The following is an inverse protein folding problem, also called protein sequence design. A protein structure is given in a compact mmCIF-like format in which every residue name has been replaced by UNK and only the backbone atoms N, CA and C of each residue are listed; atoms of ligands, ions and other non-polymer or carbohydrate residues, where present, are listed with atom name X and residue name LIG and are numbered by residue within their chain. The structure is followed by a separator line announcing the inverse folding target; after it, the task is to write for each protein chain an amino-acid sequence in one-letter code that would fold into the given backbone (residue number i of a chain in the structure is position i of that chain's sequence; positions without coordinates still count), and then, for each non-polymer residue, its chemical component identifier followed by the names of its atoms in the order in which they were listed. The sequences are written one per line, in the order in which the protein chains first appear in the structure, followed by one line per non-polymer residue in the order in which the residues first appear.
data_IF_485243564690
#
_entry.id   IF_485243564690
#
_cell.length_a   1.000
_cell.length_b   1.000
_cell.length_c   1.000
_cell.angle_alpha   90.00
_cell.angle_beta   90.00
_cell.angle_gamma   90.00
#
_symmetry.space_group_name_H-M   'P 1'
#
loop_
_entity.id
_entity.type
_entity.pdbx_description
1 polymer ?
2 polymer ?
3 non-polymer ?
4 water ?
#
loop_
_entity_poly.entity_id
_entity_poly.type
_entity_poly.pdbx_seq_one_letter_code
_entity_poly.pdbx_strand_id
2 'polydeoxyribonucleotide' '(DT)(DG)(DT)(DC)(DA)(DA)(DA)' ?
#
# COMPACT_ATOMS: atom_id res chain seq x y z
N UNK A 5 14.94 -15.82 13.91
CA UNK A 5 13.80 -14.92 13.77
C UNK A 5 12.58 -15.68 13.26
N UNK A 6 11.72 -16.08 14.18
CA UNK A 6 10.46 -16.71 13.80
C UNK A 6 9.44 -15.62 13.50
N UNK A 7 8.37 -15.99 12.80
CA UNK A 7 7.28 -15.06 12.52
C UNK A 7 6.72 -14.47 13.81
N UNK A 8 6.58 -15.30 14.84
CA UNK A 8 6.03 -14.84 16.11
C UNK A 8 6.89 -13.75 16.74
N UNK A 9 8.21 -13.92 16.66
CA UNK A 9 9.11 -12.90 17.19
C UNK A 9 8.98 -11.60 16.40
N UNK A 10 8.89 -11.72 15.08
CA UNK A 10 8.75 -10.53 14.24
C UNK A 10 7.45 -9.80 14.53
N UNK A 11 6.35 -10.55 14.67
CA UNK A 11 5.06 -9.96 15.02
C UNK A 11 5.13 -9.21 16.35
N UNK A 12 5.73 -9.84 17.35
CA UNK A 12 5.86 -9.22 18.66
C UNK A 12 6.65 -7.92 18.56
N UNK A 13 7.73 -7.94 17.78
CA UNK A 13 8.55 -6.74 17.59
C UNK A 13 7.76 -5.62 16.92
N UNK A 14 6.95 -5.95 15.92
CA UNK A 14 6.14 -4.93 15.25
C UNK A 14 5.12 -4.36 16.23
N UNK A 15 4.53 -5.22 17.05
CA UNK A 15 3.54 -4.76 18.03
C UNK A 15 4.17 -3.86 19.10
N UNK A 16 5.50 -3.93 19.23
CA UNK A 16 6.24 -3.06 20.14
C UNK A 16 6.88 -1.85 19.45
N UNK A 17 6.51 -1.59 18.19
CA UNK A 17 6.92 -0.38 17.51
C UNK A 17 8.07 -0.52 16.53
N UNK A 18 8.54 -1.73 16.31
CA UNK A 18 9.66 -1.98 15.40
C UNK A 18 9.14 -2.17 13.98
N UNK A 19 8.93 -1.07 13.27
CA UNK A 19 8.26 -1.13 11.97
C UNK A 19 9.02 -2.00 10.98
N UNK A 20 10.34 -1.91 10.98
CA UNK A 20 11.14 -2.59 9.98
C UNK A 20 11.05 -4.12 10.11
N UNK A 21 10.72 -4.61 11.30
CA UNK A 21 10.49 -6.05 11.47
C UNK A 21 9.42 -6.54 10.52
N UNK A 22 8.43 -5.69 10.22
CA UNK A 22 7.37 -6.11 9.32
C UNK A 22 7.89 -6.34 7.91
N UNK A 23 8.90 -5.56 7.52
CA UNK A 23 9.52 -5.73 6.22
C UNK A 23 10.00 -7.16 6.02
N UNK A 24 10.56 -7.75 7.07
CA UNK A 24 11.05 -9.12 6.99
C UNK A 24 9.90 -10.09 6.74
N UNK A 25 8.75 -9.84 7.36
CA UNK A 25 7.55 -10.63 7.07
C UNK A 25 7.11 -10.49 5.61
N UNK A 26 7.20 -9.28 5.07
CA UNK A 26 6.86 -9.07 3.66
C UNK A 26 7.82 -9.85 2.76
N UNK A 27 9.11 -9.74 3.02
CA UNK A 27 10.11 -10.50 2.26
C UNK A 27 9.85 -12.00 2.34
N UNK A 28 9.47 -12.47 3.52
CA UNK A 28 9.19 -13.89 3.69
C UNK A 28 7.97 -14.37 2.93
N UNK A 29 6.95 -13.53 2.84
CA UNK A 29 5.64 -13.99 2.38
C UNK A 29 5.12 -13.41 1.08
N UNK A 30 5.81 -12.44 0.49
CA UNK A 30 5.24 -11.78 -0.67
C UNK A 30 5.04 -12.72 -1.86
N UNK A 31 5.92 -13.70 -2.04
CA UNK A 31 5.75 -14.62 -3.18
C UNK A 31 4.57 -15.55 -2.96
N UNK A 32 4.42 -16.06 -1.74
CA UNK A 32 3.28 -16.90 -1.41
C UNK A 32 1.97 -16.13 -1.56
N UNK A 33 1.96 -14.90 -1.07
CA UNK A 33 0.73 -14.11 -1.13
C UNK A 33 0.39 -13.77 -2.59
N UNK A 34 1.39 -13.45 -3.39
CA UNK A 34 1.15 -13.21 -4.82
C UNK A 34 0.56 -14.44 -5.50
N UNK A 35 1.11 -15.61 -5.19
CA UNK A 35 0.59 -16.84 -5.78
C UNK A 35 -0.87 -17.04 -5.40
N UNK A 36 -1.18 -16.85 -4.14
CA UNK A 36 -2.53 -16.97 -3.64
C UNK A 36 -3.49 -16.00 -4.33
N UNK A 37 -3.10 -14.72 -4.36
CA UNK A 37 -3.93 -13.67 -4.95
C UNK A 37 -4.15 -13.92 -6.44
N UNK A 38 -3.16 -14.49 -7.10
CA UNK A 38 -3.26 -14.81 -8.53
C UNK A 38 -4.33 -15.83 -8.86
N UNK A 39 -4.85 -16.53 -7.84
CA UNK A 39 -5.98 -17.43 -8.04
C UNK A 39 -7.29 -16.67 -8.20
N UNK A 40 -7.32 -15.40 -7.82
CA UNK A 40 -8.56 -14.65 -7.69
C UNK A 40 -8.68 -13.47 -8.63
N UNK A 41 -7.57 -12.84 -8.98
CA UNK A 41 -7.62 -11.59 -9.74
C UNK A 41 -6.73 -11.72 -10.96
N UNK A 42 -6.95 -10.88 -11.98
CA UNK A 42 -6.11 -10.93 -13.18
C UNK A 42 -4.65 -10.65 -12.86
N UNK A 43 -3.76 -11.27 -13.63
CA UNK A 43 -2.33 -11.20 -13.38
C UNK A 43 -1.82 -9.78 -13.19
N UNK A 44 -2.28 -8.87 -14.05
CA UNK A 44 -1.82 -7.50 -13.99
C UNK A 44 -2.19 -6.77 -12.71
N UNK A 45 -3.23 -7.25 -12.04
CA UNK A 45 -3.73 -6.63 -10.80
C UNK A 45 -3.19 -7.26 -9.53
N UNK A 46 -2.46 -8.35 -9.67
CA UNK A 46 -1.94 -9.03 -8.48
C UNK A 46 -1.08 -8.11 -7.60
N UNK A 47 -0.10 -7.38 -8.17
CA UNK A 47 0.74 -6.58 -7.26
C UNK A 47 -0.03 -5.58 -6.41
N UNK A 48 -1.04 -4.93 -6.98
CA UNK A 48 -1.85 -3.96 -6.27
C UNK A 48 -2.60 -4.61 -5.11
N UNK A 49 -3.17 -5.77 -5.37
CA UNK A 49 -3.93 -6.47 -4.35
C UNK A 49 -3.02 -7.00 -3.25
N UNK A 50 -1.85 -7.53 -3.63
CA UNK A 50 -0.86 -7.98 -2.65
C UNK A 50 -0.44 -6.82 -1.73
N UNK A 51 -0.16 -5.67 -2.32
CA UNK A 51 0.25 -4.51 -1.55
C UNK A 51 -0.83 -4.13 -0.54
N UNK A 52 -2.08 -4.11 -0.98
CA UNK A 52 -3.18 -3.78 -0.08
C UNK A 52 -3.29 -4.80 1.06
N UNK A 53 -3.14 -6.08 0.74
CA UNK A 53 -3.21 -7.11 1.76
C UNK A 53 -2.17 -6.90 2.85
N UNK A 54 -0.93 -6.62 2.45
CA UNK A 54 0.11 -6.40 3.43
C UNK A 54 -0.11 -5.15 4.29
N UNK A 55 -0.60 -4.07 3.68
CA UNK A 55 -0.88 -2.87 4.44
C UNK A 55 -1.97 -3.13 5.46
N UNK A 56 -3.00 -3.87 5.05
CA UNK A 56 -4.08 -4.20 5.95
C UNK A 56 -3.61 -5.07 7.11
N UNK A 57 -2.77 -6.07 6.81
CA UNK A 57 -2.22 -6.93 7.85
C UNK A 57 -1.40 -6.12 8.85
N UNK A 58 -0.55 -5.24 8.33
CA UNK A 58 0.29 -4.42 9.18
C UNK A 58 -0.56 -3.53 10.09
N UNK A 59 -1.54 -2.86 9.51
CA UNK A 59 -2.33 -1.91 10.28
C UNK A 59 -3.31 -2.58 11.24
N UNK A 60 -3.55 -3.88 11.05
CA UNK A 60 -4.45 -4.61 11.94
C UNK A 60 -3.70 -5.53 12.89
N UNK A 61 -2.38 -5.45 12.89
CA UNK A 61 -1.58 -6.39 13.65
C UNK A 61 -1.83 -6.31 15.16
N UNK A 62 -2.25 -5.14 15.63
CA UNK A 62 -2.56 -4.96 17.05
C UNK A 62 -3.78 -5.77 17.48
N UNK A 63 -4.58 -6.21 16.52
CA UNK A 63 -5.79 -6.98 16.78
C UNK A 63 -5.58 -8.48 16.59
N UNK A 64 -4.42 -8.85 16.07
CA UNK A 64 -4.07 -10.25 15.86
C UNK A 64 -3.77 -10.91 17.20
N UNK A 65 -4.54 -11.94 17.53
CA UNK A 65 -4.43 -12.56 18.85
C UNK A 65 -3.33 -13.60 18.95
N UNK A 66 -2.84 -14.08 17.81
CA UNK A 66 -1.91 -15.20 17.84
C UNK A 66 -2.60 -16.54 18.10
N UNK A 67 -3.88 -16.62 17.75
CA UNK A 67 -4.64 -17.87 17.84
C UNK A 67 -4.38 -18.78 16.65
N UNK A 68 -3.54 -18.31 15.74
CA UNK A 68 -3.04 -19.13 14.65
C UNK A 68 -1.63 -18.66 14.38
N UNK A 69 -0.93 -19.36 13.49
CA UNK A 69 0.29 -18.83 12.90
C UNK A 69 -0.04 -17.52 12.20
N UNK A 70 0.94 -16.61 12.16
CA UNK A 70 0.79 -15.38 11.42
C UNK A 70 0.38 -15.64 9.97
N UNK A 71 1.01 -16.59 9.30
CA UNK A 71 0.69 -16.80 7.89
C UNK A 71 -0.76 -17.24 7.68
N UNK A 72 -1.29 -18.02 8.61
CA UNK A 72 -2.69 -18.44 8.49
C UNK A 72 -3.61 -17.23 8.46
N UNK A 73 -3.34 -16.28 9.33
CA UNK A 73 -4.12 -15.05 9.41
C UNK A 73 -3.91 -14.18 8.15
N UNK A 74 -2.66 -14.00 7.75
CA UNK A 74 -2.34 -13.26 6.54
C UNK A 74 -2.98 -13.85 5.27
N UNK A 75 -2.97 -15.17 5.17
CA UNK A 75 -3.56 -15.87 4.03
C UNK A 75 -5.02 -15.44 3.88
N UNK A 76 -5.77 -15.47 4.98
CA UNK A 76 -7.19 -15.12 4.91
C UNK A 76 -7.39 -13.64 4.58
N UNK A 77 -6.55 -12.77 5.16
CA UNK A 77 -6.58 -11.36 4.78
C UNK A 77 -6.38 -11.20 3.28
N UNK A 78 -5.42 -11.92 2.72
CA UNK A 78 -5.16 -11.83 1.28
C UNK A 78 -6.36 -12.27 0.45
N UNK A 79 -6.95 -13.41 0.81
CA UNK A 79 -8.12 -13.89 0.10
C UNK A 79 -9.24 -12.86 0.17
N UNK A 80 -9.52 -12.33 1.35
CA UNK A 80 -10.61 -11.39 1.49
C UNK A 80 -10.34 -10.04 0.81
N UNK A 81 -9.08 -9.64 0.77
CA UNK A 81 -8.70 -8.43 0.05
C UNK A 81 -8.95 -8.64 -1.45
N UNK A 82 -8.61 -9.83 -1.94
CA UNK A 82 -8.89 -10.15 -3.33
C UNK A 82 -10.39 -10.17 -3.61
N UNK A 83 -11.17 -10.73 -2.70
CA UNK A 83 -12.62 -10.75 -2.84
C UNK A 83 -13.21 -9.34 -2.88
N UNK A 84 -12.73 -8.46 -2.01
CA UNK A 84 -13.18 -7.08 -2.02
C UNK A 84 -12.81 -6.40 -3.34
N UNK A 85 -11.63 -6.73 -3.86
CA UNK A 85 -11.20 -6.24 -5.17
C UNK A 85 -12.20 -6.65 -6.25
N UNK A 86 -12.64 -7.90 -6.19
CA UNK A 86 -13.60 -8.39 -7.19
C UNK A 86 -14.93 -7.69 -7.10
N UNK A 87 -15.38 -7.36 -5.89
CA UNK A 87 -16.61 -6.60 -5.74
C UNK A 87 -16.45 -5.21 -6.38
N UNK A 88 -15.34 -4.54 -6.10
CA UNK A 88 -15.07 -3.24 -6.68
C UNK A 88 -14.96 -3.31 -8.22
N UNK A 89 -14.31 -4.36 -8.71
CA UNK A 89 -14.19 -4.58 -10.15
C UNK A 89 -15.56 -4.74 -10.78
N UNK A 90 -16.42 -5.51 -10.13
CA UNK A 90 -17.77 -5.72 -10.62
C UNK A 90 -18.52 -4.43 -10.76
N UNK A 91 -18.35 -3.54 -9.80
CA UNK A 91 -19.02 -2.24 -9.87
C UNK A 91 -18.47 -1.42 -11.04
N UNK A 92 -17.15 -1.36 -11.17
CA UNK A 92 -16.52 -0.57 -12.22
C UNK A 92 -16.87 -1.09 -13.61
N UNK A 93 -17.08 -2.39 -13.72
CA UNK A 93 -17.43 -3.01 -14.99
C UNK A 93 -18.94 -3.10 -15.20
N UNK A 94 -19.71 -2.52 -14.29
CA UNK A 94 -21.16 -2.48 -14.42
C UNK A 94 -21.76 -3.88 -14.47
N UNK A 95 -21.22 -4.78 -13.67
CA UNK A 95 -21.71 -6.15 -13.62
C UNK A 95 -22.85 -6.29 -12.62
N UNK B 3 9.90 11.44 -27.83
CA UNK B 3 9.10 10.30 -27.35
C UNK B 3 9.43 9.88 -25.91
N UNK B 4 10.01 10.80 -25.15
CA UNK B 4 10.29 10.57 -23.74
C UNK B 4 9.02 10.17 -23.00
N UNK B 5 9.13 9.20 -22.09
CA UNK B 5 8.00 8.77 -21.28
C UNK B 5 7.73 9.77 -20.17
N UNK B 6 7.01 10.83 -20.50
CA UNK B 6 6.71 11.85 -19.51
C UNK B 6 5.67 11.32 -18.52
N UNK B 7 5.53 12.00 -17.39
CA UNK B 7 4.51 11.61 -16.43
C UNK B 7 3.12 11.59 -17.07
N UNK B 8 2.85 12.57 -17.93
CA UNK B 8 1.54 12.64 -18.56
C UNK B 8 1.27 11.41 -19.41
N UNK B 9 2.28 10.95 -20.16
CA UNK B 9 2.16 9.75 -20.95
C UNK B 9 1.90 8.53 -20.07
N UNK B 10 2.63 8.44 -18.96
CA UNK B 10 2.47 7.30 -18.07
C UNK B 10 1.08 7.27 -17.46
N UNK B 11 0.57 8.42 -17.05
CA UNK B 11 -0.79 8.49 -16.52
C UNK B 11 -1.78 8.00 -17.55
N UNK B 12 -1.65 8.48 -18.78
CA UNK B 12 -2.56 8.07 -19.84
C UNK B 12 -2.52 6.55 -20.04
N UNK B 13 -1.33 5.97 -20.01
CA UNK B 13 -1.19 4.52 -20.11
C UNK B 13 -1.89 3.77 -18.97
N UNK B 14 -1.73 4.25 -17.74
CA UNK B 14 -2.39 3.61 -16.61
C UNK B 14 -3.90 3.67 -16.76
N UNK B 15 -4.40 4.79 -17.28
CA UNK B 15 -5.84 4.98 -17.48
C UNK B 15 -6.39 4.11 -18.61
N UNK B 16 -5.49 3.45 -19.33
CA UNK B 16 -5.88 2.49 -20.35
C UNK B 16 -5.64 1.06 -19.86
N UNK B 17 -5.32 0.90 -18.58
CA UNK B 17 -5.18 -0.42 -18.00
C UNK B 17 -3.75 -0.98 -17.96
N UNK B 18 -2.78 -0.15 -18.29
CA UNK B 18 -1.37 -0.56 -18.29
C UNK B 18 -0.81 -0.39 -16.87
N UNK B 19 -1.03 -1.40 -16.02
CA UNK B 19 -0.67 -1.28 -14.60
C UNK B 19 0.82 -1.03 -14.40
N UNK B 20 1.64 -1.66 -15.23
CA UNK B 20 3.09 -1.55 -15.11
C UNK B 20 3.60 -0.12 -15.30
N UNK B 21 2.88 0.68 -16.09
CA UNK B 21 3.30 2.07 -16.29
C UNK B 21 3.32 2.81 -14.96
N UNK B 22 2.45 2.43 -14.04
CA UNK B 22 2.47 3.09 -12.74
C UNK B 22 3.76 2.82 -11.98
N UNK B 23 4.35 1.65 -12.17
CA UNK B 23 5.61 1.33 -11.50
C UNK B 23 6.68 2.35 -11.82
N UNK B 24 6.67 2.86 -13.04
CA UNK B 24 7.65 3.86 -13.42
C UNK B 24 7.41 5.18 -12.68
N UNK B 25 6.16 5.50 -12.44
CA UNK B 25 5.87 6.68 -11.63
C UNK B 25 6.33 6.50 -10.18
N UNK B 26 6.19 5.29 -9.65
CA UNK B 26 6.68 5.01 -8.31
C UNK B 26 8.20 5.16 -8.26
N UNK B 27 8.90 4.57 -9.22
CA UNK B 27 10.36 4.69 -9.25
C UNK B 27 10.77 6.16 -9.34
N UNK B 28 10.03 6.93 -10.14
CA UNK B 28 10.34 8.33 -10.31
C UNK B 28 10.17 9.16 -9.06
N UNK B 29 9.15 8.83 -8.27
CA UNK B 29 8.72 9.74 -7.20
C UNK B 29 8.85 9.21 -5.78
N UNK B 30 9.24 7.96 -5.60
CA UNK B 30 9.21 7.40 -4.25
C UNK B 30 10.14 8.12 -3.29
N UNK B 31 11.30 8.55 -3.76
CA UNK B 31 12.23 9.27 -2.90
C UNK B 31 11.68 10.63 -2.50
N UNK B 32 11.16 11.37 -3.50
CA UNK B 32 10.59 12.68 -3.23
C UNK B 32 9.41 12.58 -2.26
N UNK B 33 8.56 11.58 -2.45
CA UNK B 33 7.42 11.43 -1.57
C UNK B 33 7.86 11.08 -0.16
N UNK B 34 8.87 10.22 -0.02
CA UNK B 34 9.40 9.91 1.30
C UNK B 34 9.96 11.15 1.99
N UNK B 35 10.68 11.98 1.24
CA UNK B 35 11.22 13.19 1.82
C UNK B 35 10.12 14.11 2.31
N UNK B 36 9.07 14.24 1.52
CA UNK B 36 7.93 15.05 1.88
C UNK B 36 7.22 14.51 3.12
N UNK B 37 6.92 13.22 3.11
CA UNK B 37 6.23 12.60 4.22
C UNK B 37 7.05 12.68 5.51
N UNK B 38 8.38 12.66 5.39
CA UNK B 38 9.25 12.74 6.55
C UNK B 38 9.18 14.09 7.26
N UNK B 39 8.57 15.09 6.63
CA UNK B 39 8.33 16.37 7.28
C UNK B 39 7.17 16.28 8.28
N UNK B 40 6.35 15.24 8.15
CA UNK B 40 5.09 15.15 8.88
C UNK B 40 5.03 14.02 9.89
N UNK B 41 5.73 12.92 9.64
CA UNK B 41 5.56 11.72 10.47
C UNK B 41 6.91 11.22 10.91
N UNK B 42 6.95 10.44 12.01
CA UNK B 42 8.23 9.94 12.51
C UNK B 42 8.92 9.07 11.47
N UNK B 43 10.25 9.09 11.48
CA UNK B 43 11.06 8.40 10.49
C UNK B 43 10.63 6.95 10.27
N UNK B 44 10.39 6.23 11.37
CA UNK B 44 10.05 4.82 11.29
C UNK B 44 8.73 4.55 10.58
N UNK B 45 7.83 5.53 10.55
CA UNK B 45 6.51 5.38 9.95
C UNK B 45 6.43 5.89 8.52
N UNK B 46 7.50 6.51 8.03
CA UNK B 46 7.51 7.06 6.69
C UNK B 46 7.21 6.00 5.61
N UNK B 47 7.88 4.84 5.65
CA UNK B 47 7.62 3.87 4.56
C UNK B 47 6.14 3.46 4.44
N UNK B 48 5.46 3.24 5.56
CA UNK B 48 4.07 2.83 5.54
C UNK B 48 3.17 3.92 4.97
N UNK B 49 3.43 5.16 5.37
CA UNK B 49 2.62 6.28 4.89
C UNK B 49 2.86 6.51 3.39
N UNK B 50 4.12 6.40 2.96
CA UNK B 50 4.46 6.51 1.55
C UNK B 50 3.74 5.43 0.73
N UNK B 51 3.77 4.19 1.21
CA UNK B 51 3.10 3.11 0.52
C UNK B 51 1.61 3.37 0.38
N UNK B 52 0.99 3.84 1.46
CA UNK B 52 -0.44 4.17 1.41
C UNK B 52 -0.71 5.28 0.40
N UNK B 53 0.14 6.30 0.37
CA UNK B 53 -0.04 7.40 -0.57
C UNK B 53 -0.03 6.90 -2.00
N UNK B 54 0.93 6.02 -2.33
CA UNK B 54 1.00 5.51 -3.70
C UNK B 54 -0.17 4.61 -4.08
N UNK B 55 -0.66 3.79 -3.15
CA UNK B 55 -1.83 2.97 -3.43
C UNK B 55 -3.04 3.85 -3.67
N UNK B 56 -3.21 4.88 -2.83
CA UNK B 56 -4.31 5.81 -3.02
C UNK B 56 -4.24 6.52 -4.36
N UNK B 57 -3.04 6.96 -4.73
CA UNK B 57 -2.87 7.65 -6.00
C UNK B 57 -3.20 6.71 -7.17
N UNK B 58 -2.68 5.48 -7.13
CA UNK B 58 -2.97 4.53 -8.17
C UNK B 58 -4.47 4.29 -8.32
N UNK B 59 -5.13 4.04 -7.21
CA UNK B 59 -6.53 3.67 -7.26
C UNK B 59 -7.44 4.82 -7.60
N UNK B 60 -6.94 6.05 -7.49
CA UNK B 60 -7.73 7.23 -7.82
C UNK B 60 -7.35 7.84 -9.17
N UNK B 61 -6.39 7.23 -9.86
CA UNK B 61 -5.90 7.79 -11.11
C UNK B 61 -7.01 7.88 -12.16
N UNK B 62 -8.01 7.00 -12.06
CA UNK B 62 -9.08 6.98 -13.03
C UNK B 62 -9.94 8.25 -13.00
N UNK B 63 -9.80 9.05 -11.95
CA UNK B 63 -10.55 10.29 -11.86
C UNK B 63 -9.66 11.53 -11.82
N UNK B 64 -8.36 11.33 -12.01
CA UNK B 64 -7.43 12.45 -12.13
C UNK B 64 -7.62 13.09 -13.49
N UNK B 65 -7.93 14.39 -13.48
CA UNK B 65 -8.28 15.11 -14.70
C UNK B 65 -7.10 15.63 -15.50
N UNK B 66 -5.93 15.72 -14.88
CA UNK B 66 -4.80 16.33 -15.53
C UNK B 66 -4.90 17.84 -15.54
N UNK B 67 -5.62 18.40 -14.57
CA UNK B 67 -5.68 19.84 -14.39
C UNK B 67 -4.48 20.39 -13.63
N UNK B 68 -3.57 19.50 -13.27
CA UNK B 68 -2.26 19.85 -12.77
C UNK B 68 -1.30 18.82 -13.32
N UNK B 69 -0.01 19.05 -13.09
CA UNK B 69 0.96 17.99 -13.27
C UNK B 69 0.61 16.83 -12.34
N UNK B 70 0.94 15.62 -12.76
CA UNK B 70 0.75 14.46 -11.90
C UNK B 70 1.41 14.66 -10.53
N UNK B 71 2.64 15.14 -10.51
CA UNK B 71 3.31 15.26 -9.22
C UNK B 71 2.60 16.23 -8.28
N UNK B 72 2.01 17.30 -8.81
CA UNK B 72 1.26 18.23 -7.98
C UNK B 72 0.15 17.51 -7.23
N UNK B 73 -0.55 16.64 -7.94
CA UNK B 73 -1.65 15.89 -7.37
C UNK B 73 -1.14 14.84 -6.37
N UNK B 74 -0.08 14.14 -6.74
CA UNK B 74 0.55 13.17 -5.85
C UNK B 74 1.06 13.81 -4.56
N UNK B 75 1.67 14.98 -4.68
CA UNK B 75 2.18 15.71 -3.53
C UNK B 75 1.06 15.93 -2.52
N UNK B 76 -0.09 16.40 -2.98
CA UNK B 76 -1.18 16.65 -2.07
C UNK B 76 -1.73 15.37 -1.45
N UNK B 77 -1.83 14.30 -2.24
CA UNK B 77 -2.21 13.01 -1.68
C UNK B 77 -1.26 12.60 -0.57
N UNK B 78 0.05 12.75 -0.80
CA UNK B 78 1.03 12.38 0.22
C UNK B 78 0.86 13.21 1.49
N UNK B 79 0.72 14.52 1.36
CA UNK B 79 0.52 15.39 2.52
C UNK B 79 -0.74 14.97 3.29
N UNK B 80 -1.83 14.75 2.57
CA UNK B 80 -3.07 14.42 3.24
C UNK B 80 -3.05 13.03 3.87
N UNK B 81 -2.33 12.11 3.24
CA UNK B 81 -2.17 10.78 3.82
C UNK B 81 -1.37 10.88 5.12
N UNK B 82 -0.33 11.72 5.12
CA UNK B 82 0.43 11.98 6.32
C UNK B 82 -0.44 12.62 7.41
N UNK B 83 -1.29 13.57 7.01
CA UNK B 83 -2.18 14.20 7.98
C UNK B 83 -3.19 13.22 8.57
N UNK B 84 -3.69 12.31 7.74
CA UNK B 84 -4.56 11.26 8.25
C UNK B 84 -3.84 10.38 9.26
N UNK B 85 -2.56 10.08 8.99
CA UNK B 85 -1.73 9.39 9.96
C UNK B 85 -1.69 10.14 11.28
N UNK B 86 -1.50 11.45 11.22
CA UNK B 86 -1.40 12.27 12.43
C UNK B 86 -2.70 12.28 13.22
N UNK B 87 -3.84 12.33 12.52
CA UNK B 87 -5.13 12.27 13.18
C UNK B 87 -5.30 10.91 13.89
N UNK B 88 -4.97 9.84 13.18
CA UNK B 88 -5.03 8.50 13.75
C UNK B 88 -4.09 8.34 14.96
N UNK B 89 -2.88 8.88 14.83
CA UNK B 89 -1.89 8.84 15.91
C UNK B 89 -2.42 9.56 17.14
N UNK B 90 -3.05 10.72 16.95
CA UNK B 90 -3.63 11.45 18.05
C UNK B 90 -4.68 10.66 18.81
N UNK B 91 -5.51 9.94 18.07
CA UNK B 91 -6.54 9.11 18.68
C UNK B 91 -5.92 7.92 19.39
N UNK B 92 -4.90 7.32 18.76
CA UNK B 92 -4.24 6.16 19.33
C UNK B 92 -3.55 6.50 20.64
N UNK B 93 -2.95 7.68 20.69
CA UNK B 93 -2.22 8.15 21.86
C UNK B 93 -3.14 8.89 22.84
N UNK B 94 -4.43 8.90 22.54
CA UNK B 94 -5.43 9.50 23.43
C UNK B 94 -5.16 10.99 23.70
N UNK B 95 -4.87 11.73 22.64
CA UNK B 95 -4.56 13.15 22.76
C UNK B 95 -5.75 14.02 22.41
N UNK B 96 -6.87 13.39 22.09
CA UNK B 96 -8.07 14.11 21.66
C UNK B 96 -8.97 14.47 22.84
#
# INVERSE_FOLDING_TARGET
MSEQLTDQVLVERVQKGDQKAFNLLVVRYQHKVASLVSRYVPSGDVPDVVQEAFIKAYRALDSFRGDSAFYTWLYRIAVNTAKNYLVAQGRRLELVPRGSHHHHHH
MSEQLTDQVLVERVQKGDQKAFNLLVVRYQHKVASLVSRYVPSGDVPDVVQEAFIKAYRALDSFRGDSAFYTWLYRIAVNTAKNYLVAQGRRLELVPRGSHHHHHH
#
